data_IF_406655743706
#
_entry.id   IF_406655743706
#
_cell.length_a   1.000
_cell.length_b   1.000
_cell.length_c   1.000
_cell.angle_alpha   90.00
_cell.angle_beta   90.00
_cell.angle_gamma   90.00
#
_symmetry.space_group_name_H-M   'P 1'
#
loop_
_entity.id
_entity.type
_entity.pdbx_description
1 polymer ?
#
# COMPACT_ATOMS: atom_id res chain seq x y z
N UNK A 1 16.91 -14.51 2.94
CA UNK A 1 16.86 -14.49 4.11
C UNK A 1 15.92 -14.44 5.05
N UNK A 2 15.84 -15.05 6.59
CA UNK A 2 14.68 -15.22 7.27
C UNK A 2 14.97 -14.34 8.79
N UNK A 3 13.98 -14.69 9.54
CA UNK A 3 14.32 -13.95 10.52
C UNK A 3 13.42 -13.06 11.52
N UNK A 4 13.24 -12.57 12.56
CA UNK A 4 12.51 -11.81 12.98
C UNK A 4 12.41 -10.16 12.32
N UNK A 5 11.36 -9.63 12.04
CA UNK A 5 11.59 -8.26 11.34
C UNK A 5 11.38 -7.20 12.55
N UNK A 6 12.27 -5.99 11.46
CA UNK A 6 12.32 -5.12 12.74
C UNK A 6 11.02 -4.49 13.08
N UNK A 7 10.43 -4.11 14.53
CA UNK A 7 9.36 -3.67 14.88
C UNK A 7 9.79 -2.02 15.09
N UNK A 8 9.04 -1.06 14.46
CA UNK A 8 8.69 0.37 14.81
C UNK A 8 8.44 0.42 16.23
N UNK A 9 9.30 1.09 16.99
CA UNK A 9 8.42 1.99 18.14
C UNK A 9 7.78 3.14 18.10
N UNK A 10 8.05 3.65 16.68
CA UNK A 10 7.36 5.15 17.12
C UNK A 10 6.74 5.46 15.85
N UNK A 11 5.99 4.80 14.77
CA UNK A 11 5.77 4.64 13.64
C UNK A 11 4.90 5.75 13.21
N UNK A 12 5.15 6.43 12.31
CA UNK A 12 5.99 6.54 11.13
C UNK A 12 7.42 6.52 11.30
N UNK A 13 7.64 7.29 12.93
CA UNK A 13 8.98 8.46 12.77
C UNK A 13 10.05 7.44 12.63
N UNK A 14 10.06 5.83 13.35
CA UNK A 14 10.76 5.18 13.26
C UNK A 14 10.85 3.93 11.93
N UNK A 15 11.73 3.64 11.39
CA UNK A 15 11.51 2.62 10.43
C UNK A 15 11.05 1.29 10.95
N UNK A 16 10.20 0.07 10.19
CA UNK A 16 10.46 -1.64 10.81
C UNK A 16 8.74 -1.37 10.30
N UNK A 17 8.54 -2.82 10.49
CA UNK A 17 7.15 -3.09 10.60
C UNK A 17 6.09 -2.76 12.03
N UNK A 18 5.02 -2.07 11.64
CA UNK A 18 3.90 -1.78 12.95
C UNK A 18 3.07 -2.91 12.70
N UNK A 19 3.09 -3.84 13.66
CA UNK A 19 1.55 -5.06 14.06
C UNK A 19 1.00 -4.94 15.26
N UNK A 20 0.24 -4.23 14.82
CA UNK A 20 -1.07 -4.10 15.64
C UNK A 20 -2.36 -4.64 15.43
N UNK A 21 -3.23 -4.62 16.22
CA UNK A 21 -4.29 -5.49 15.79
C UNK A 21 -5.72 -4.59 15.59
N UNK A 22 -6.26 -4.69 14.55
CA UNK A 22 -8.09 -4.31 14.89
C UNK A 22 -8.56 -4.42 15.70
N UNK A 23 -10.10 -4.00 15.28
CA UNK A 23 -10.95 -4.37 16.95
C UNK A 23 -11.59 -5.54 16.75
N UNK A 24 -11.43 -6.29 15.95
CA UNK A 24 -11.63 -7.88 15.89
C UNK A 24 -10.75 -8.42 16.65
N UNK A 25 -9.20 -8.07 16.81
CA UNK A 25 -8.36 -8.89 17.15
C UNK A 25 -7.52 -9.41 15.99
N UNK A 26 -8.06 -9.22 14.58
CA UNK A 26 -6.80 -9.71 13.39
C UNK A 26 -5.74 -8.69 13.81
N UNK A 27 -4.45 -9.13 13.00
CA UNK A 27 -3.95 -8.69 12.70
C UNK A 27 -3.57 -7.46 11.82
N UNK A 28 -3.06 -6.26 12.28
CA UNK A 28 -3.10 -4.93 11.26
C UNK A 28 -1.84 -4.75 11.09
N UNK A 29 -0.99 -5.13 9.83
CA UNK A 29 0.31 -4.73 9.53
C UNK A 29 0.63 -3.62 8.63
N UNK A 30 1.77 -2.91 8.99
CA UNK A 30 2.17 -2.16 7.96
C UNK A 30 3.73 -2.08 7.83
N UNK A 31 4.51 -1.24 6.48
CA UNK A 31 5.69 -1.27 6.75
C UNK A 31 6.04 0.81 6.60
N UNK A 32 6.87 0.71 7.46
CA UNK A 32 7.69 2.06 7.61
C UNK A 32 9.01 2.00 7.12
N UNK A 33 9.72 3.05 6.55
CA UNK A 33 10.85 3.28 5.99
C UNK A 33 11.50 4.58 6.86
N UNK A 34 11.16 5.59 6.50
CA UNK A 34 11.50 6.50 7.90
C UNK A 34 12.86 6.50 9.07
N UNK A 35 13.59 7.37 7.96
CA UNK A 35 15.36 7.33 8.76
C UNK A 35 15.88 6.33 8.70
N UNK A 36 15.27 5.28 8.54
CA UNK A 36 16.61 3.55 8.90
C UNK A 36 16.40 3.01 7.26
N UNK A 37 15.45 3.65 6.24
CA UNK A 37 15.39 2.91 4.67
C UNK A 37 14.53 1.85 4.76
N UNK A 38 14.15 1.09 3.16
CA UNK A 38 13.84 0.08 2.75
C UNK A 38 14.61 -1.41 3.50
N UNK A 39 15.61 -1.03 3.35
CA UNK A 39 16.68 -2.58 3.96
C UNK A 39 16.23 -3.45 5.04
N UNK A 40 15.60 -2.51 6.08
CA UNK A 40 14.66 -2.78 7.32
C UNK A 40 14.02 -4.29 7.29
N UNK A 41 13.31 -4.23 6.09
CA UNK A 41 12.36 -5.25 5.77
C UNK A 41 12.48 -6.24 4.51
N UNK A 42 13.14 -5.63 3.47
CA UNK A 42 13.34 -6.63 2.27
C UNK A 42 14.69 -5.57 1.61
N UNK A 43 15.90 -6.56 1.33
CA UNK A 43 17.02 -6.87 0.79
C UNK A 43 17.13 -6.09 -0.87
N UNK A 44 17.56 -4.76 -0.55
CA UNK A 44 17.52 -3.55 -1.48
C UNK A 44 19.19 -2.79 -1.42
N UNK A 45 19.40 -2.19 -2.29
CA UNK A 45 20.63 -1.34 -2.78
C UNK A 45 19.90 -0.28 -1.65
N UNK A 46 20.55 0.34 -0.38
CA UNK A 46 19.91 1.24 0.66
C UNK A 46 20.36 2.57 -0.04
N UNK A 47 19.94 3.16 -1.16
CA UNK A 47 19.93 4.54 -1.57
C UNK A 47 18.84 4.93 -2.86
N UNK A 48 18.50 6.08 -2.04
CA UNK A 48 16.93 6.06 -3.13
C UNK A 48 17.12 6.67 -4.71
N UNK A 49 18.29 6.94 -5.10
CA UNK A 49 18.20 6.93 -6.68
C UNK A 49 17.97 5.67 -7.34
N UNK A 50 18.17 4.41 -6.00
CA UNK A 50 18.42 3.28 -7.28
C UNK A 50 16.09 3.01 -7.42
N UNK A 51 16.24 2.97 -8.32
CA UNK A 51 14.82 3.21 -9.26
C UNK A 51 14.86 2.01 -9.71
N UNK A 52 14.53 0.90 -9.95
CA UNK A 52 13.92 -0.47 -11.09
C UNK A 52 12.95 0.12 -11.60
N UNK A 53 13.05 0.04 -12.96
CA UNK A 53 12.35 0.31 -14.22
C UNK A 53 10.64 -0.14 -14.18
N UNK A 54 10.26 -1.37 -13.37
CA UNK A 54 9.14 -2.09 -13.00
C UNK A 54 9.78 -3.18 -11.84
N UNK A 55 8.73 -3.47 -11.11
CA UNK A 55 8.71 -4.45 -9.57
C UNK A 55 7.16 -5.30 -9.91
N UNK A 56 8.01 -6.34 -9.64
CA UNK A 56 7.07 -7.45 -9.10
C UNK A 56 7.01 -8.01 -7.79
N UNK A 57 5.58 -7.73 -6.97
CA UNK A 57 5.99 -7.75 -5.54
C UNK A 57 4.80 -8.75 -5.25
N UNK A 58 5.21 -10.07 -4.53
CA UNK A 58 4.63 -10.84 -4.04
C UNK A 58 4.33 -11.30 -2.47
N UNK A 59 3.32 -11.13 -1.94
CA UNK A 59 2.84 -11.24 -0.49
C UNK A 59 2.23 -12.54 0.00
N UNK A 60 3.06 -13.13 0.99
CA UNK A 60 2.21 -14.41 1.58
C UNK A 60 1.73 -14.29 2.24
N UNK A 61 0.20 -14.53 2.68
CA UNK A 61 -0.40 -14.00 3.82
C UNK A 61 -1.94 -15.28 4.29
N UNK A 62 -1.49 -15.58 5.49
CA UNK A 62 -2.75 -16.55 6.21
C UNK A 62 -4.05 -15.89 5.42
N UNK A 63 -4.90 -17.12 4.99
CA UNK A 63 -5.98 -16.69 3.86
C UNK A 63 -6.84 -15.76 4.47
N UNK A 64 -6.87 -15.59 5.51
CA UNK A 64 -8.16 -14.67 6.52
C UNK A 64 -7.65 -13.64 6.11
N UNK A 65 -6.24 -12.94 5.46
CA UNK A 65 -5.94 -11.57 5.56
C UNK A 65 -5.81 -10.87 3.83
N UNK A 66 -5.65 -9.42 3.68
CA UNK A 66 -5.28 -9.05 2.56
C UNK A 66 -4.13 -8.54 2.36
N UNK A 67 -3.42 -8.34 1.58
CA UNK A 67 -2.30 -7.89 1.18
C UNK A 67 -2.62 -6.62 0.28
N UNK A 68 -1.98 -5.57 0.67
CA UNK A 68 -1.49 -4.57 -0.49
C UNK A 68 -0.77 -3.78 -0.22
N UNK A 69 -0.27 -3.53 -1.63
CA UNK A 69 1.25 -2.83 -2.05
C UNK A 69 0.93 -2.18 -3.61
N UNK A 70 2.12 -2.09 -3.54
CA UNK A 70 2.47 -0.76 -4.78
C UNK A 70 1.71 -2.10 -6.20
N UNK A 71 1.84 -0.50 -7.29
CA UNK A 71 1.08 -1.13 -8.44
C UNK A 71 -0.46 -1.71 -8.59
N UNK A 72 -0.14 -2.34 -9.34
CA UNK A 72 -1.43 -3.11 -9.66
C UNK A 72 -1.66 -4.60 -9.02
N UNK A 73 -2.64 -5.36 -9.15
CA UNK A 73 -2.99 -6.30 -8.55
C UNK A 73 -3.37 -7.28 -9.61
N UNK A 74 -2.23 -8.39 -9.79
CA UNK A 74 -2.27 -8.89 -11.28
C UNK A 74 -3.25 -10.51 -10.92
N UNK A 75 -3.11 -10.67 -9.85
CA UNK A 75 -3.66 -12.30 -8.96
C UNK A 75 -3.68 -12.41 -7.72
N UNK A 76 -4.19 -13.16 -7.33
CA UNK A 76 -4.69 -13.74 -6.04
C UNK A 76 -3.99 -15.30 -6.66
N UNK A 77 -3.28 -16.27 -5.56
CA UNK A 77 -2.97 -17.48 -5.87
C UNK A 77 -3.50 -17.90 -4.79
N UNK A 78 -4.52 -19.36 -4.43
CA UNK A 78 -4.55 -19.76 -3.40
C UNK A 78 -3.77 -20.61 -3.05
N UNK A 79 -2.94 -21.09 -1.93
CA UNK A 79 -2.32 -22.25 -1.45
C UNK A 79 -2.35 -23.38 -0.51
N UNK A 80 -1.70 -24.28 -0.84
CA UNK A 80 -2.65 -25.65 0.02
C UNK A 80 -2.26 -25.85 1.52
N UNK A 81 -1.57 -24.79 2.19
CA UNK A 81 -1.37 -24.39 3.34
C UNK A 81 -1.90 -23.54 3.96
N UNK A 82 -3.54 -22.88 3.20
CA UNK A 82 -4.49 -21.99 3.99
C UNK A 82 -3.65 -20.66 3.95
N UNK A 83 -2.92 -20.56 3.10
CA UNK A 83 -2.13 -19.13 2.66
C UNK A 83 -2.72 -18.93 1.53
N UNK A 84 -2.36 -17.57 1.15
CA UNK A 84 -2.48 -16.81 -0.17
C UNK A 84 -1.56 -16.14 -0.59
N UNK A 85 -1.10 -15.55 -2.00
CA UNK A 85 -0.25 -15.01 -2.41
C UNK A 85 -0.55 -14.10 -3.11
N UNK A 86 -1.04 -12.64 -2.62
CA UNK A 86 -0.99 -11.72 -3.80
C UNK A 86 0.25 -11.45 -4.85
N UNK A 87 -0.35 -10.74 -5.83
CA UNK A 87 0.69 -10.75 -7.42
C UNK A 87 0.34 -9.12 -7.53
N UNK A 88 1.01 -8.35 -6.76
CA UNK A 88 1.40 -6.95 -7.42
C UNK A 88 2.35 -6.74 -8.38
N UNK A 89 2.01 -5.87 -9.35
CA UNK A 89 2.99 -5.13 -10.23
C UNK A 89 2.85 -3.64 -10.55
N UNK A 90 4.41 -3.25 -10.14
CA UNK A 90 4.27 -1.48 -10.48
C UNK A 90 5.40 -1.88 -11.82
N UNK A 91 4.33 -0.49 -12.89
CA UNK A 91 4.73 -0.50 -13.86
C UNK A 91 6.11 0.66 -14.05
N UNK A 92 5.43 1.65 -13.31
CA UNK A 92 6.23 3.16 -13.47
C UNK A 92 7.43 2.62 -12.40
N UNK A 93 8.94 3.33 -12.59
CA UNK A 93 10.10 3.59 -11.85
C UNK A 93 9.67 4.11 -10.51
N UNK A 94 10.08 2.65 -9.54
CA UNK A 94 9.75 2.83 -7.88
C UNK A 94 11.07 3.02 -7.57
N UNK A 95 11.41 4.08 -6.10
CA UNK A 95 12.42 3.46 -5.50
C UNK A 95 12.20 2.32 -4.79
N UNK A 96 13.13 2.37 -3.66
CA UNK A 96 12.74 1.45 -2.25
C UNK A 96 11.93 1.75 -1.18
N UNK A 97 12.36 3.43 -0.89
CA UNK A 97 11.63 4.00 0.23
C UNK A 97 9.81 3.65 -0.55
N UNK A 98 9.68 3.83 -1.29
CA UNK A 98 8.12 3.31 -1.75
C UNK A 98 7.55 2.37 -2.13
N UNK A 99 8.24 1.08 -1.92
CA UNK A 99 7.74 0.34 -1.85
C UNK A 99 7.43 -0.17 -0.45
N UNK A 100 6.14 -0.77 -0.28
CA UNK A 100 5.17 -0.96 0.88
C UNK A 100 4.14 -2.07 0.80
N UNK A 101 4.22 -2.67 2.22
CA UNK A 101 3.41 -4.10 2.23
C UNK A 101 2.44 -3.62 3.67
N UNK A 102 1.46 -4.02 3.42
CA UNK A 102 0.24 -3.51 4.17
C UNK A 102 -0.29 -5.07 4.53
N UNK A 103 -0.71 -5.58 5.52
CA UNK A 103 -2.19 -6.89 5.32
C UNK A 103 -3.50 -6.68 6.79
N UNK A 104 -4.24 -6.77 6.55
CA UNK A 104 -4.97 -6.63 7.60
C UNK A 104 -6.37 -7.44 7.06
N UNK A 105 -7.18 -7.26 7.28
CA UNK A 105 -9.02 -7.43 7.08
C UNK A 105 -9.43 -5.97 6.56
N UNK A 106 -8.74 -6.10 5.05
CA UNK A 106 -9.78 -4.92 4.61
C UNK A 106 -11.35 -5.62 3.89
N UNK A 107 -11.67 -4.28 3.62
CA UNK A 107 -12.39 -3.82 2.51
C UNK A 107 -12.26 -3.18 1.38
N UNK A 108 -12.32 -3.67 0.19
CA UNK A 108 -11.85 -2.80 -0.73
C UNK A 108 -13.21 -2.04 -1.84
N UNK A 109 -12.85 -1.35 -2.33
CA UNK A 109 -13.79 -0.48 -2.92
C UNK A 109 -13.17 0.43 -3.98
N UNK A 110 -13.59 0.86 -5.26
CA UNK A 110 -13.03 1.17 -6.23
C UNK A 110 -13.83 2.65 -6.82
N UNK A 111 -13.14 3.94 -7.62
CA UNK A 111 -13.89 4.40 -8.46
C UNK A 111 -13.11 5.16 -9.69
N UNK A 112 -13.42 5.19 -10.55
CA UNK A 112 -12.55 6.10 -11.96
C UNK A 112 -12.92 7.82 -11.65
N UNK A 113 -11.70 8.13 -11.60
CA UNK A 113 -11.33 9.66 -11.76
C UNK A 113 -11.35 9.78 -13.13
N UNK A 114 -11.88 11.05 -13.59
CA UNK A 114 -11.41 11.16 -15.04
C UNK A 114 -10.80 12.52 -15.05
N UNK A 115 -9.44 12.11 -15.53
CA UNK A 115 -8.19 13.22 -15.14
C UNK A 115 -7.54 13.64 -16.51
N UNK A 116 -6.88 14.41 -16.05
CA UNK A 116 -5.74 15.36 -17.84
C UNK A 116 -5.43 13.90 -18.68
N UNK A 117 -5.43 12.99 -18.18
CA UNK A 117 -4.47 11.95 -18.84
C UNK A 117 -5.48 10.52 -19.11
N UNK A 118 -6.64 11.35 -18.94
CA UNK A 118 -7.72 10.08 -19.46
C UNK A 118 -8.34 9.12 -17.57
N UNK A 119 -8.84 7.85 -18.02
CA UNK A 119 -9.61 7.30 -16.64
C UNK A 119 -8.14 7.12 -15.68
N UNK A 120 -8.70 7.43 -14.67
CA UNK A 120 -7.55 6.78 -13.47
C UNK A 120 -8.55 6.05 -12.53
N UNK A 121 -7.69 4.58 -12.33
CA UNK A 121 -8.40 4.03 -11.46
C UNK A 121 -7.91 4.22 -9.83
N UNK A 122 -9.31 4.33 -9.12
CA UNK A 122 -8.89 4.76 -8.27
C UNK A 122 -9.55 3.73 -6.89
N UNK A 123 -8.50 3.43 -6.02
CA UNK A 123 -8.79 2.14 -5.54
C UNK A 123 -8.20 2.36 -3.81
N UNK A 124 -9.36 1.98 -2.97
CA UNK A 124 -9.19 1.96 -1.89
C UNK A 124 -9.64 0.76 -0.82
N UNK A 125 -8.62 0.80 0.28
CA UNK A 125 -8.50 -0.44 0.28
C UNK A 125 -8.83 0.32 2.50
N UNK A 126 -9.83 -0.18 3.32
CA UNK A 126 -9.69 0.03 4.51
C UNK A 126 -10.11 -1.07 5.26
N UNK A 127 -9.88 -0.95 6.95
CA UNK A 127 -10.71 -1.78 7.23
C UNK A 127 -11.87 -2.43 7.22
N UNK A 128 -12.51 -3.36 7.69
CA UNK A 128 -14.11 -3.35 6.92
C UNK A 128 -15.07 -3.10 8.25
N UNK A 129 -14.56 -2.87 9.43
CA UNK A 129 -15.14 -1.85 10.38
C UNK A 129 -15.22 -0.34 9.92
N UNK A 130 -14.57 0.00 9.04
CA UNK A 130 -13.93 1.74 8.82
C UNK A 130 -15.26 1.77 7.45
N UNK A 131 -15.27 0.69 6.80
CA UNK A 131 -15.78 1.14 5.36
C UNK A 131 -16.68 1.63 5.20
N UNK A 132 -17.94 2.10 6.03
CA UNK A 132 -18.94 3.32 6.11
C UNK A 132 -18.46 4.44 6.02
N UNK A 133 -17.93 5.09 7.07
CA UNK A 133 -16.83 6.00 6.81
C UNK A 133 -15.98 6.40 6.31
N UNK A 134 -14.77 5.15 5.41
CA UNK A 134 -14.21 5.58 4.40
C UNK A 134 -14.88 6.08 3.11
N UNK A 135 -16.38 5.41 2.91
CA UNK A 135 -16.92 5.51 2.06
C UNK A 135 -17.79 6.91 1.83
N UNK A 136 -17.88 7.42 2.48
CA UNK A 136 -18.56 8.52 3.02
C UNK A 136 -17.19 9.81 2.59
N UNK A 137 -16.00 9.50 3.79
CA UNK A 137 -14.96 10.29 3.43
C UNK A 137 -14.24 10.51 2.14
N UNK A 138 -14.25 9.47 1.53
CA UNK A 138 -13.22 9.47 0.01
C UNK A 138 -14.30 9.94 -1.03
N UNK A 139 -15.57 10.27 -0.36
CA UNK A 139 -16.14 10.95 -1.79
C UNK A 139 -15.05 12.72 -1.82
N UNK A 140 -14.55 13.18 -1.00
CA UNK A 140 -13.86 14.34 -1.50
C UNK A 140 -12.24 13.93 -2.31
N UNK A 141 -12.12 12.82 -2.78
CA UNK A 141 -11.00 12.17 -3.34
C UNK A 141 -11.06 13.07 -4.64
N UNK A 142 -11.52 12.78 -5.72
CA UNK A 142 -11.70 13.42 -7.02
C UNK A 142 -11.84 14.58 -6.93
N UNK A 143 -12.47 15.68 -5.96
CA UNK A 143 -12.19 17.02 -6.14
C UNK A 143 -10.72 17.21 -5.75
N UNK A 144 -10.19 16.53 -4.46
CA UNK A 144 -8.57 16.62 -3.87
C UNK A 144 -7.89 16.05 -5.40
N UNK A 145 -7.51 15.09 -6.23
CA UNK A 145 -7.19 15.00 -7.46
C UNK A 145 -7.57 16.35 -8.16
N UNK A 146 -8.57 16.85 -8.91
CA UNK A 146 -8.85 17.76 -9.31
C UNK A 146 -7.98 18.89 -8.97
N UNK A 147 -7.94 19.46 -7.81
CA UNK A 147 -7.32 20.22 -6.83
C UNK A 147 -5.84 20.02 -7.53
N UNK A 148 -5.12 18.67 -6.90
CA UNK A 148 -4.18 18.44 -7.53
C UNK A 148 -3.48 18.77 -9.36
N UNK A 149 -4.00 18.41 -10.03
CA UNK A 149 -4.18 18.30 -11.28
C UNK A 149 -3.92 20.06 -11.59
N UNK A 150 -4.79 20.52 -11.38
CA UNK A 150 -4.54 21.98 -11.15
C UNK A 150 -3.15 22.48 -10.85
N UNK A 151 -2.64 22.50 -9.91
CA UNK A 151 -1.80 22.97 -9.68
C UNK A 151 -0.37 22.61 -9.57
N UNK A 152 -0.18 21.21 -9.51
CA UNK A 152 1.16 20.19 -9.77
C UNK A 152 0.73 19.61 -11.10
N UNK A 153 -0.01 19.71 -12.21
CA UNK A 153 -0.13 18.79 -13.02
C UNK A 153 -1.04 16.95 -13.05
N UNK A 154 -1.16 16.30 -13.74
CA UNK A 154 -1.89 15.10 -13.47
C UNK A 154 -0.93 14.15 -12.57
N UNK A 155 -1.68 13.29 -12.08
CA UNK A 155 -1.33 12.31 -11.60
C UNK A 155 -0.20 11.22 -12.66
N UNK A 156 0.83 11.29 -11.88
CA UNK A 156 2.09 10.71 -13.09
C UNK A 156 2.33 8.86 -13.32
N UNK A 157 1.79 8.80 -11.75
CA UNK A 157 1.36 7.13 -12.43
C UNK A 157 0.14 6.11 -12.81
N UNK A 158 -0.88 6.62 -13.59
CA UNK A 158 -1.89 6.06 -13.86
C UNK A 158 -1.95 4.32 -14.55
N UNK A 159 -0.90 3.95 -14.82
CA UNK A 159 -0.57 2.33 -15.09
C UNK A 159 -1.04 2.23 -13.62
N UNK A 160 -0.04 2.41 -12.40
CA UNK A 160 0.05 1.95 -11.22
C UNK A 160 -1.47 1.97 -10.07
N UNK A 161 -2.40 3.26 -10.79
CA UNK A 161 -3.48 3.18 -10.19
C UNK A 161 -2.76 4.60 -9.02
N UNK A 162 -4.27 4.65 -8.65
CA UNK A 162 -4.34 5.74 -7.31
C UNK A 162 -4.95 5.02 -6.14
N UNK A 163 -4.15 4.61 -5.32
CA UNK A 163 -5.08 3.97 -3.34
C UNK A 163 -4.51 4.88 -2.58
N UNK A 164 -5.41 4.61 -1.82
CA UNK A 164 -5.76 5.34 -0.44
C UNK A 164 -5.49 3.63 0.69
N UNK A 165 -4.92 3.82 1.32
CA UNK A 165 -4.63 2.56 2.09
C UNK A 165 -4.77 2.67 3.36
N UNK A 166 -5.85 2.46 4.38
CA UNK A 166 -5.68 2.55 6.01
C UNK A 166 -4.37 1.65 6.91
N UNK A 167 -4.02 2.47 7.65
CA UNK A 167 -2.95 1.52 8.03
C UNK A 167 -2.70 1.90 9.85
N UNK A 168 -2.16 1.08 10.41
CA UNK A 168 -1.95 0.77 11.38
C UNK A 168 -1.32 2.14 12.48
N UNK A 169 -1.29 3.29 11.66
CA UNK A 169 -0.54 4.41 12.87
C UNK A 169 -1.10 5.78 11.83
N UNK A 170 -1.09 6.61 12.92
CA UNK A 170 -1.21 7.86 11.75
C UNK A 170 0.28 8.61 11.50
N UNK A 171 -0.08 9.03 10.64
CA UNK A 171 1.43 9.71 9.67
C UNK A 171 1.40 10.64 8.26
N UNK A 172 2.25 10.39 7.87
CA UNK A 172 2.34 11.54 6.72
C UNK A 172 2.90 10.96 5.45
N UNK A 173 3.33 9.41 5.47
CA UNK A 173 3.84 8.61 4.62
C UNK A 173 2.43 8.18 3.69
#
# INVERSE_FOLDING_TARGET
FEGKPVIAKRPPWDGGLTWEKDSNGLDFIATSCQGAGASLWWPCKDHMYDEPESMAINITTPNHLMDVSNGRLKKITENIDNTKTFHWYVKNPINNYGVNMNIGDYAHFSEKYEGEKGLLDCDYYVLKENLGKAKEQFKDVKRMLQAFEHWFGPYPFYEDSFKLVEVPYLGME
#
